data_IF_634927265438
#
_entry.id   IF_634927265438
#
_cell.length_a   1.000
_cell.length_b   1.000
_cell.length_c   1.000
_cell.angle_alpha   90.00
_cell.angle_beta   90.00
_cell.angle_gamma   90.00
#
_symmetry.space_group_name_H-M   'P 1'
#
loop_
_entity.id
_entity.type
_entity.pdbx_description
1 polymer ?
#
# COMPACT_ATOMS: atom_id res chain seq x y z
N UNK A 1 54.60 -13.52 10.51
CA UNK A 1 54.83 -13.12 9.10
C UNK A 1 53.08 -12.90 8.70
N UNK A 2 52.25 -11.51 9.12
CA UNK A 2 51.33 -11.10 9.40
C UNK A 2 50.69 -11.03 7.55
N UNK A 3 49.24 -11.70 7.94
CA UNK A 3 48.48 -11.53 6.38
C UNK A 3 48.32 -10.33 6.33
N UNK A 4 48.11 -9.96 5.27
CA UNK A 4 47.37 -8.88 4.08
C UNK A 4 46.13 -8.03 4.26
N UNK A 5 45.05 -7.29 5.19
CA UNK A 5 44.25 -6.48 5.07
C UNK A 5 43.49 -6.89 3.79
N UNK A 6 42.37 -7.32 4.59
CA UNK A 6 41.45 -7.73 2.70
C UNK A 6 41.17 -6.25 2.52
N UNK A 7 41.15 -6.23 0.90
CA UNK A 7 40.85 -4.86 0.43
C UNK A 7 39.17 -4.53 0.87
N UNK A 8 39.22 -2.97 1.40
CA UNK A 8 37.64 -2.30 1.17
C UNK A 8 36.77 -2.99 0.34
N UNK A 9 35.79 -3.33 0.77
CA UNK A 9 34.31 -3.91 0.48
C UNK A 9 33.53 -2.95 -0.04
N UNK A 10 33.38 -2.09 -1.28
CA UNK A 10 32.65 -0.86 -1.48
C UNK A 10 31.57 -0.67 -0.35
N UNK A 11 31.22 -0.19 0.47
CA UNK A 11 30.19 -0.04 1.27
C UNK A 11 28.81 -0.09 0.06
N UNK A 12 28.20 -0.95 0.46
CA UNK A 12 26.87 -1.26 -0.52
C UNK A 12 26.11 0.10 -0.61
N UNK A 13 25.75 0.62 -1.47
CA UNK A 13 25.05 1.98 -1.92
C UNK A 13 23.94 1.39 -1.44
N UNK A 14 23.55 1.76 -0.93
CA UNK A 14 22.10 1.65 -0.35
C UNK A 14 21.09 2.55 -1.00
N UNK A 15 20.63 2.06 -2.02
CA UNK A 15 19.56 2.70 -2.77
C UNK A 15 18.63 3.13 -1.41
N UNK A 16 18.34 4.55 -0.84
CA UNK A 16 17.61 4.97 0.25
C UNK A 16 16.01 4.52 -0.51
N UNK A 17 15.79 3.29 0.17
CA UNK A 17 13.99 2.74 -0.14
C UNK A 17 13.21 4.62 0.25
N UNK A 18 12.29 4.64 -0.68
CA UNK A 18 11.54 5.63 -0.01
C UNK A 18 10.49 5.58 0.99
N UNK A 19 10.99 6.37 1.93
CA UNK A 19 10.29 6.51 3.06
C UNK A 19 8.70 6.88 3.31
N UNK A 20 8.05 6.45 3.18
CA UNK A 20 6.46 6.30 3.38
C UNK A 20 6.15 7.16 4.64
N UNK A 21 4.61 8.31 4.58
CA UNK A 21 4.13 8.71 5.34
C UNK A 21 2.88 7.97 5.30
N UNK A 22 2.02 7.50 6.42
CA UNK A 22 0.75 6.85 6.27
C UNK A 22 -0.03 7.98 6.43
N UNK A 23 -1.36 8.05 5.93
CA UNK A 23 -2.71 8.92 6.75
C UNK A 23 -3.48 8.22 7.74
N UNK A 24 -4.01 8.86 8.86
CA UNK A 24 -4.98 8.47 9.85
C UNK A 24 -6.21 7.79 9.65
N UNK A 25 -6.46 7.29 8.25
CA UNK A 25 -7.28 6.48 7.80
C UNK A 25 -6.88 5.53 7.86
N UNK A 26 -5.71 5.03 7.63
CA UNK A 26 -5.30 3.43 7.28
C UNK A 26 -5.49 2.86 8.22
N UNK A 27 -5.82 1.32 8.57
CA UNK A 27 -5.59 0.80 9.58
C UNK A 27 -6.58 -0.62 8.83
N UNK A 28 -7.22 -1.11 10.15
CA UNK A 28 -7.90 -2.53 10.21
C UNK A 28 -9.11 -2.24 9.87
N UNK A 29 -10.03 -2.43 9.19
CA UNK A 29 -11.57 -2.53 8.80
C UNK A 29 -12.34 -3.59 8.75
N UNK A 30 -13.48 -3.70 9.72
CA UNK A 30 -14.61 -5.01 9.89
C UNK A 30 -15.82 -4.73 9.39
N UNK A 31 -16.27 -5.37 8.25
CA UNK A 31 -17.92 -5.35 8.46
C UNK A 31 -18.18 -7.07 8.09
N UNK A 32 -19.46 -7.31 8.78
CA UNK A 32 -19.66 -8.43 8.13
C UNK A 32 -18.72 -9.74 8.65
N UNK A 33 -17.94 -9.69 9.61
CA UNK A 33 -16.61 -10.72 10.08
C UNK A 33 -15.79 -10.79 8.75
N UNK A 34 -15.33 -10.22 7.92
CA UNK A 34 -14.35 -9.82 6.95
C UNK A 34 -13.89 -8.87 7.29
N UNK A 35 -11.87 -8.80 7.36
CA UNK A 35 -11.28 -7.75 7.76
C UNK A 35 -10.36 -8.03 6.68
N UNK A 36 -9.69 -6.34 6.26
CA UNK A 36 -9.11 -5.58 5.03
C UNK A 36 -8.68 -5.08 6.33
N UNK A 37 -7.25 -4.72 6.05
CA UNK A 37 -6.11 -3.95 5.90
C UNK A 37 -6.06 -2.69 4.98
N UNK A 38 -6.54 -1.25 5.60
CA UNK A 38 -6.58 0.24 4.55
C UNK A 38 -5.44 0.53 4.27
N UNK A 39 -4.38 0.36 3.27
CA UNK A 39 -3.19 0.98 3.91
C UNK A 39 -3.28 2.58 2.89
N UNK A 40 -3.39 3.60 3.00
CA UNK A 40 -3.51 4.63 2.67
C UNK A 40 -1.80 5.47 2.44
N UNK A 41 -0.97 5.78 1.92
CA UNK A 41 0.57 6.03 1.89
C UNK A 41 0.94 6.97 0.65
N UNK A 42 2.11 7.75 1.01
CA UNK A 42 2.85 8.67 0.09
C UNK A 42 4.12 8.80 0.32
N UNK A 43 4.74 9.36 -0.49
CA UNK A 43 6.07 9.37 -0.09
C UNK A 43 6.39 10.58 0.99
N UNK A 44 7.24 10.34 2.19
CA UNK A 44 7.03 11.41 3.38
C UNK A 44 7.79 12.50 3.13
N UNK A 45 7.41 13.52 3.51
CA UNK A 45 8.07 14.87 3.08
C UNK A 45 7.73 15.54 1.73
N UNK A 46 6.77 14.92 0.83
CA UNK A 46 6.34 15.54 -0.29
C UNK A 46 4.61 15.61 -0.31
N UNK A 47 4.33 15.94 -0.82
CA UNK A 47 3.19 16.93 -1.42
C UNK A 47 2.66 16.03 -2.40
N UNK A 48 2.98 14.49 -2.71
CA UNK A 48 2.60 14.05 -3.67
C UNK A 48 1.51 13.24 -3.48
N UNK A 49 0.75 12.91 -4.89
CA UNK A 49 -0.85 11.80 -4.73
C UNK A 49 -0.82 10.91 -3.31
N UNK A 50 -1.56 10.22 -3.04
CA UNK A 50 -1.81 9.28 -2.23
C UNK A 50 -2.23 7.73 -2.59
N UNK A 51 -1.42 6.84 -2.32
CA UNK A 51 -1.86 5.28 -2.91
C UNK A 51 -2.98 5.30 -2.23
N UNK A 52 -3.71 3.85 -2.74
CA UNK A 52 -4.59 3.35 -1.44
C UNK A 52 -4.52 1.89 -2.00
N UNK A 53 -3.76 1.20 -0.91
CA UNK A 53 -3.73 -0.65 -1.31
C UNK A 53 -5.04 -1.17 0.18
N UNK A 54 -5.81 -1.97 -0.38
CA UNK A 54 -6.51 -3.03 0.28
C UNK A 54 -6.22 -3.86 0.35
N UNK A 55 -5.82 -4.59 1.38
CA UNK A 55 -5.17 -6.06 1.58
C UNK A 55 -5.72 -6.84 2.37
N UNK A 56 -6.48 -8.08 1.92
CA UNK A 56 -7.33 -9.15 3.09
C UNK A 56 -6.73 -9.70 3.36
N UNK A 57 -7.99 -10.50 4.70
CA UNK A 57 -6.98 -11.31 5.56
C UNK A 57 -6.76 -12.69 4.95
N UNK A 58 -6.63 -12.54 3.75
CA UNK A 58 -6.05 -13.56 2.56
C UNK A 58 -5.11 -13.60 1.78
N UNK A 59 -4.60 -12.30 2.32
CA UNK A 59 -2.90 -11.57 1.86
C UNK A 59 -2.87 -11.25 0.20
N UNK A 60 -4.30 -10.68 -0.27
CA UNK A 60 -4.77 -10.52 -1.77
C UNK A 60 -4.40 -8.86 -1.40
N UNK A 61 -3.87 -8.11 -2.67
CA UNK A 61 -3.73 -6.46 -2.48
C UNK A 61 -4.57 -6.39 -3.52
N UNK A 62 -5.81 -5.55 -3.32
CA UNK A 62 -5.75 -4.76 -4.17
C UNK A 62 -5.59 -2.97 -4.23
N UNK A 63 -5.02 -2.79 -5.79
CA UNK A 63 -4.82 -1.30 -5.40
C UNK A 63 -5.27 -0.72 -6.67
N UNK A 64 -5.11 0.96 -6.66
CA UNK A 64 -5.78 1.49 -8.28
C UNK A 64 -4.79 1.81 -9.20
N UNK A 65 -5.41 1.61 -9.94
CA UNK A 65 -4.08 2.52 -11.10
C UNK A 65 -4.11 4.21 -11.04
N UNK A 66 -5.35 4.64 -10.51
CA UNK A 66 -4.67 6.37 -10.21
C UNK A 66 -4.55 6.68 -8.75
N UNK A 67 -3.62 7.39 -8.50
CA UNK A 67 -3.39 7.88 -7.16
C UNK A 67 -4.69 9.19 -6.75
N UNK A 68 -4.45 9.38 -5.53
CA UNK A 68 -5.45 10.66 -4.67
C UNK A 68 -5.28 11.31 -4.32
N UNK A 69 -5.91 12.78 -5.11
CA UNK A 69 -5.21 14.30 -4.02
C UNK A 69 -5.26 14.42 -2.45
N UNK A 70 -5.99 13.40 -2.14
CA UNK A 70 -5.88 13.57 -0.60
C UNK A 70 -6.05 12.07 -0.18
N UNK A 71 -6.37 12.21 1.31
CA UNK A 71 -6.20 10.62 1.67
C UNK A 71 -7.61 10.32 2.08
N UNK A 72 -8.16 11.46 2.14
CA UNK A 72 -9.66 11.37 2.40
C UNK A 72 -10.36 10.83 1.03
N UNK A 73 -10.10 11.37 -0.08
CA UNK A 73 -10.21 10.62 -0.99
C UNK A 73 -10.17 9.60 -1.38
N UNK A 74 -9.37 8.92 -0.90
CA UNK A 74 -8.57 7.18 -0.95
C UNK A 74 -9.73 7.09 -0.23
N UNK A 75 -9.61 7.34 0.84
CA UNK A 75 -10.91 6.54 2.24
C UNK A 75 -12.26 6.26 1.64
N UNK A 76 -12.90 7.50 0.87
CA UNK A 76 -13.99 7.76 0.44
C UNK A 76 -13.91 7.15 -0.50
N UNK A 77 -12.98 6.45 -1.77
CA UNK A 77 -13.08 4.93 -2.31
C UNK A 77 -13.19 4.15 -2.40
N UNK A 78 -12.57 3.76 -0.63
CA UNK A 78 -12.30 2.54 -0.38
C UNK A 78 -13.85 2.26 0.58
N UNK A 79 -14.80 3.19 0.96
CA UNK A 79 -15.77 3.22 1.25
C UNK A 79 -16.53 3.25 0.05
N UNK A 80 -16.80 3.26 -1.03
CA UNK A 80 -17.73 3.24 -2.08
C UNK A 80 -17.68 1.62 -2.54
N UNK A 81 -16.53 1.32 -2.47
CA UNK A 81 -15.97 -0.07 -2.88
C UNK A 81 -16.93 -0.81 -1.96
N UNK A 82 -16.69 -0.97 -1.04
CA UNK A 82 -16.70 -1.34 0.59
C UNK A 82 -18.81 -1.80 0.24
N UNK A 83 -19.24 -0.71 0.33
CA UNK A 83 -20.75 -0.27 -0.17
C UNK A 83 -20.84 -0.69 -1.18
N UNK A 84 -20.55 -0.94 -2.70
CA UNK A 84 -21.17 -1.46 -4.24
C UNK A 84 -20.75 -2.89 -3.97
N UNK A 85 -19.53 -3.17 -3.36
CA UNK A 85 -19.37 -4.42 -3.81
C UNK A 85 -19.09 -5.38 -2.83
N UNK A 86 -19.08 -4.76 -0.83
CA UNK A 86 -18.91 -5.81 -0.22
C UNK A 86 -17.38 -6.12 0.18
N UNK A 87 -17.08 -5.90 1.53
CA UNK A 87 -15.70 -6.59 1.69
C UNK A 87 -14.88 -7.88 1.16
N UNK A 88 -15.82 -8.44 1.25
CA UNK A 88 -16.06 -9.98 -0.18
C UNK A 88 -15.18 -9.79 -1.21
N UNK A 89 -15.78 -8.51 -1.61
CA UNK A 89 -15.08 -8.33 -3.43
C UNK A 89 -13.20 -8.45 -2.99
N UNK A 90 -12.29 -7.78 -2.21
CA UNK A 90 -11.17 -8.33 -1.79
C UNK A 90 -10.24 -9.36 -1.32
N UNK A 91 -11.64 -10.60 -1.11
CA UNK A 91 -10.93 -11.43 -1.09
C UNK A 91 -10.44 -12.58 -1.88
N UNK A 92 -10.88 -12.15 -3.07
CA UNK A 92 -10.67 -12.96 -4.39
C UNK A 92 -9.78 -11.66 -5.53
N UNK A 93 -8.98 -12.55 -6.04
CA UNK A 93 -7.99 -11.79 -7.25
C UNK A 93 -8.96 -11.29 -8.32
N UNK A 94 -9.57 -9.91 -8.92
CA UNK A 94 -10.15 -9.93 -9.90
C UNK A 94 -9.21 -10.13 -11.26
N UNK A 95 -9.30 -11.18 -11.74
CA UNK A 95 -8.63 -11.86 -12.73
C UNK A 95 -9.23 -10.72 -14.38
N UNK A 96 -9.74 -9.27 -13.80
CA UNK A 96 -10.21 -8.82 -14.86
C UNK A 96 -9.64 -7.52 -14.87
N UNK A 97 -8.94 -7.44 -16.20
CA UNK A 97 -8.08 -6.31 -16.58
C UNK A 97 -8.55 -4.90 -16.64
N UNK A 98 -9.21 -4.59 -15.34
CA UNK A 98 -9.95 -3.51 -15.63
C UNK A 98 -9.06 -2.27 -16.04
N UNK A 99 -10.10 -2.32 -17.44
CA UNK A 99 -9.73 -0.78 -18.55
C UNK A 99 -10.53 0.57 -18.21
N UNK A 100 -9.83 0.80 -17.11
CA UNK A 100 -10.63 2.61 -17.36
C UNK A 100 -9.64 3.73 -18.55
#
# INVERSE_FOLDING_TARGET
MSKPPKPNQPKSNQSKEPQLEHSEFAGEFEDEGVTVLVDIFREAGTNGDWTLEVISQTEIVTTWEEDFETDQAAWEEFLATAERDGLKSFLEEDDTPSVH
#
